data_IF_224514211331
#
_entry.id   IF_224514211331
#
_cell.length_a   1.000
_cell.length_b   1.000
_cell.length_c   1.000
_cell.angle_alpha   90.00
_cell.angle_beta   90.00
_cell.angle_gamma   90.00
#
_symmetry.space_group_name_H-M   'P 1'
#
loop_
_entity.id
_entity.type
_entity.pdbx_description
1 polymer ?
#
# COMPACT_ATOMS: atom_id res chain seq x y z
N UNK A 1 27.85 -25.54 12.00
CA UNK A 1 27.16 -24.41 10.94
C UNK A 1 25.89 -24.76 11.27
N UNK A 2 25.40 -24.35 12.33
CA UNK A 2 23.99 -24.17 12.60
C UNK A 2 23.81 -22.76 11.93
N UNK A 3 22.61 -21.82 11.63
CA UNK A 3 22.10 -20.62 11.14
C UNK A 3 22.95 -19.62 9.73
N UNK A 4 23.21 -20.39 8.73
CA UNK A 4 23.80 -20.13 7.53
C UNK A 4 22.55 -20.78 6.32
N UNK A 5 22.48 -19.20 5.59
CA UNK A 5 21.15 -19.13 5.09
C UNK A 5 21.78 -18.77 3.27
N UNK A 6 21.09 -19.15 2.36
CA UNK A 6 21.07 -18.46 0.62
C UNK A 6 20.81 -17.27 1.02
N UNK A 7 19.73 -16.82 1.46
CA UNK A 7 18.63 -15.63 1.49
C UNK A 7 18.28 -15.24 3.25
N UNK A 8 18.02 -14.29 3.63
CA UNK A 8 16.77 -14.03 4.81
C UNK A 8 16.63 -12.91 4.17
N UNK A 9 15.32 -12.66 4.97
CA UNK A 9 14.08 -11.73 4.66
C UNK A 9 14.10 -11.32 6.22
N UNK A 10 14.07 -9.96 6.06
CA UNK A 10 13.40 -9.17 7.15
C UNK A 10 12.53 -8.64 7.44
N UNK A 11 11.26 -8.99 8.22
CA UNK A 11 9.67 -8.92 7.95
C UNK A 11 9.10 -10.06 6.93
N UNK A 12 7.88 -10.39 7.41
CA UNK A 12 7.21 -11.92 6.94
C UNK A 12 5.93 -10.54 6.24
N UNK A 13 5.82 -9.97 5.68
CA UNK A 13 4.86 -8.83 4.94
C UNK A 13 4.47 -9.34 3.91
N UNK A 14 3.28 -8.89 3.19
CA UNK A 14 2.87 -8.42 1.99
C UNK A 14 4.16 -8.93 0.82
N UNK A 15 4.74 -8.00 0.81
CA UNK A 15 6.12 -8.22 -0.40
C UNK A 15 6.80 -8.84 0.10
N UNK A 16 7.40 -9.75 0.95
CA UNK A 16 8.12 -11.00 0.99
C UNK A 16 7.20 -12.09 1.03
N UNK A 17 5.90 -12.17 1.37
CA UNK A 17 5.15 -13.37 1.16
C UNK A 17 4.82 -13.69 -0.37
N UNK A 18 4.29 -12.31 -1.33
CA UNK A 18 3.83 -12.31 -2.38
C UNK A 18 5.34 -13.08 -2.92
N UNK A 19 7.01 -12.18 -3.04
CA UNK A 19 7.70 -12.68 -3.55
C UNK A 19 8.04 -14.15 -3.56
N UNK A 20 8.10 -15.10 -2.18
CA UNK A 20 8.05 -16.17 -1.86
C UNK A 20 7.35 -17.16 -2.47
N UNK A 21 6.33 -16.47 -2.03
CA UNK A 21 5.31 -17.88 -2.91
C UNK A 21 5.06 -18.47 -4.64
N UNK A 22 5.97 -17.18 -5.16
CA UNK A 22 6.40 -17.50 -6.43
C UNK A 22 7.89 -17.86 -6.89
N UNK A 23 8.93 -17.31 -5.91
CA UNK A 23 10.59 -17.65 -6.26
C UNK A 23 11.12 -18.95 -5.90
N UNK A 24 9.67 -19.59 -4.53
CA UNK A 24 10.18 -20.49 -4.01
C UNK A 24 9.67 -21.53 -5.07
N UNK A 25 8.97 -22.04 -5.51
CA UNK A 25 8.55 -22.84 -6.68
C UNK A 25 9.62 -23.47 -7.51
N UNK A 26 10.65 -22.43 -8.14
CA UNK A 26 11.63 -22.81 -8.78
C UNK A 26 12.92 -23.05 -8.04
N UNK A 27 13.20 -22.49 -6.57
CA UNK A 27 14.28 -22.68 -5.71
C UNK A 27 13.71 -22.99 -4.43
N UNK A 28 13.62 -23.95 -4.51
CA UNK A 28 13.08 -24.74 -4.12
C UNK A 28 14.48 -25.14 -2.88
N UNK A 29 15.38 -25.46 -3.23
CA UNK A 29 16.54 -26.19 -2.65
C UNK A 29 17.39 -25.05 -2.16
N UNK A 30 17.21 -23.68 -2.10
CA UNK A 30 17.96 -22.67 -1.56
C UNK A 30 17.19 -22.61 0.58
N UNK A 31 18.20 -22.68 0.93
CA UNK A 31 18.20 -22.18 2.24
C UNK A 31 17.40 -20.46 2.64
N UNK A 32 16.30 -20.71 2.81
CA UNK A 32 15.73 -19.26 3.08
C UNK A 32 15.19 -19.16 4.23
N UNK A 33 15.83 -17.72 5.16
CA UNK A 33 14.92 -17.72 6.32
C UNK A 33 14.33 -16.47 6.58
N UNK A 34 12.99 -16.42 7.01
CA UNK A 34 12.35 -15.23 7.31
C UNK A 34 12.33 -14.94 8.58
N UNK A 35 12.99 -13.75 8.92
CA UNK A 35 12.95 -13.06 10.56
C UNK A 35 11.73 -11.89 10.50
N UNK A 36 10.29 -12.55 11.26
CA UNK A 36 9.39 -11.70 11.69
C UNK A 36 9.11 -11.21 13.38
N UNK A 37 9.01 -9.97 13.07
CA UNK A 37 9.20 -9.19 14.86
C UNK A 37 7.35 -9.30 15.40
N UNK A 38 6.63 -10.04 14.69
CA UNK A 38 5.49 -10.16 15.14
C UNK A 38 4.97 -11.75 15.77
N UNK A 39 4.53 -11.84 17.08
CA UNK A 39 4.15 -13.15 17.44
C UNK A 39 2.94 -14.09 16.53
N UNK A 40 2.22 -13.09 15.62
CA UNK A 40 1.40 -13.83 14.85
C UNK A 40 1.30 -13.41 13.68
N UNK A 41 0.75 -13.68 12.68
CA UNK A 41 0.91 -13.03 11.26
C UNK A 41 -0.40 -12.38 11.84
N UNK A 42 0.11 -10.54 11.04
CA UNK A 42 -1.02 -9.40 10.95
C UNK A 42 -2.07 -9.87 10.42
N UNK A 43 -3.31 -9.29 11.49
CA UNK A 43 -4.77 -9.81 10.74
C UNK A 43 -5.64 -8.93 10.92
N UNK A 44 -5.52 -7.78 10.85
CA UNK A 44 -6.11 -6.40 10.94
C UNK A 44 -6.01 -5.50 9.85
N UNK A 45 -5.36 -6.19 8.57
CA UNK A 45 -5.48 -5.29 7.56
C UNK A 45 -6.45 -5.61 6.04
N UNK A 46 -6.99 -4.74 5.28
CA UNK A 46 -7.61 -5.01 4.39
C UNK A 46 -6.87 -4.35 3.41
N UNK A 47 -6.52 -5.23 1.73
CA UNK A 47 -5.74 -5.39 1.15
C UNK A 47 -6.74 -5.11 -0.09
N UNK A 48 -6.92 -3.63 -0.67
CA UNK A 48 -7.38 -3.67 -2.23
C UNK A 48 -6.75 -2.90 -3.06
N UNK A 49 -7.47 -3.53 -4.07
CA UNK A 49 -6.98 -3.64 -5.33
C UNK A 49 -7.75 -3.35 -6.78
N UNK A 50 -7.38 -2.64 -7.90
CA UNK A 50 -8.17 -2.34 -9.00
C UNK A 50 -7.67 -3.81 -9.57
N UNK A 51 -8.91 -4.49 -10.61
CA UNK A 51 -8.79 -5.52 -11.56
C UNK A 51 -9.57 -5.57 -13.05
N UNK A 52 -8.70 -5.98 -13.67
CA UNK A 52 -9.29 -6.03 -15.04
C UNK A 52 -8.72 -5.62 -16.61
N UNK A 53 -8.88 -5.40 -17.74
CA UNK A 53 -8.33 -5.54 -18.49
C UNK A 53 -6.95 -4.76 -18.48
N UNK A 54 -6.07 -5.46 -18.63
CA UNK A 54 -4.55 -4.61 -19.00
C UNK A 54 -3.95 -4.44 -17.66
N UNK A 55 -4.24 -5.13 -16.16
CA UNK A 55 -3.91 -4.62 -15.12
C UNK A 55 -3.48 -6.37 -14.90
N UNK A 56 -2.07 -6.68 -14.11
CA UNK A 56 -1.58 -7.77 -13.47
C UNK A 56 -2.62 -8.16 -12.72
N UNK A 57 -3.27 -9.71 -13.32
CA UNK A 57 -3.78 -10.86 -12.18
C UNK A 57 -3.73 -11.55 -11.08
N UNK A 58 -4.10 -11.03 -10.04
CA UNK A 58 -3.54 -10.97 -8.73
C UNK A 58 -4.27 -12.44 -8.21
N UNK A 59 -5.17 -12.64 -8.15
CA UNK A 59 -6.39 -13.68 -8.20
C UNK A 59 -5.43 -14.74 -9.04
N UNK A 60 -5.36 -15.05 -10.16
CA UNK A 60 -5.22 -16.24 -10.56
C UNK A 60 -3.09 -16.75 -10.59
N UNK A 61 -2.53 -15.51 -10.46
CA UNK A 61 -1.03 -15.49 -9.94
C UNK A 61 -0.85 -15.53 -8.68
N UNK A 62 -1.46 -15.60 -7.46
CA UNK A 62 -1.75 -15.98 -6.49
C UNK A 62 -2.61 -16.89 -5.37
N UNK A 63 -3.55 -17.12 -6.25
CA UNK A 63 -4.60 -17.93 -5.97
C UNK A 63 -5.57 -17.51 -4.88
N UNK A 64 -5.46 -16.38 -4.80
CA UNK A 64 -6.21 -15.65 -4.00
C UNK A 64 -7.85 -15.53 -4.07
N UNK A 65 -8.85 -15.13 -3.01
CA UNK A 65 -10.23 -14.93 -3.32
C UNK A 65 -10.25 -13.60 -2.58
N UNK A 66 -10.96 -12.83 -3.32
CA UNK A 66 -11.51 -11.55 -2.58
C UNK A 66 -12.62 -11.51 -1.80
N UNK A 67 -12.19 -10.77 -0.54
CA UNK A 67 -13.89 -10.73 0.36
C UNK A 67 -15.25 -10.05 -0.21
N UNK A 68 -14.64 -8.97 -1.05
CA UNK A 68 -15.72 -8.55 -1.81
C UNK A 68 -15.53 -7.98 -2.91
N UNK A 69 -16.25 -7.59 -4.01
CA UNK A 69 -15.72 -7.26 -5.75
C UNK A 69 -16.96 -6.13 -5.82
N UNK A 70 -16.64 -4.91 -6.28
CA UNK A 70 -17.10 -3.65 -6.78
C UNK A 70 -17.67 -3.43 -7.92
N UNK A 71 -18.25 -2.95 -8.45
CA UNK A 71 -18.87 -2.84 -10.33
C UNK A 71 -18.72 -1.63 -10.22
N UNK A 72 -18.58 -0.74 -9.17
CA UNK A 72 -19.01 0.91 -9.15
C UNK A 72 -18.58 1.44 -7.66
N UNK A 73 -17.74 2.84 -7.73
CA UNK A 73 -16.85 3.15 -6.94
C UNK A 73 -17.81 5.05 -6.47
N UNK A 74 -17.62 4.98 -5.12
CA UNK A 74 -18.02 6.52 -4.97
C UNK A 74 -17.29 7.32 -4.43
N UNK A 75 -17.11 9.00 -4.53
CA UNK A 75 -16.68 9.81 -3.61
C UNK A 75 -17.16 11.03 -3.30
N UNK A 76 -17.64 11.62 -2.11
CA UNK A 76 -18.42 12.05 -1.29
C UNK A 76 -17.77 13.43 -1.08
N UNK A 77 -18.17 14.56 -0.90
CA UNK A 77 -17.69 15.93 -0.52
C UNK A 77 -19.19 16.77 0.18
N UNK A 78 -18.75 17.55 1.11
CA UNK A 78 -20.13 18.62 1.33
C UNK A 78 -21.07 19.00 0.16
N UNK A 79 -20.62 19.23 -1.32
CA UNK A 79 -21.47 19.60 -2.33
C UNK A 79 -21.96 18.77 -3.09
N UNK A 80 -21.09 17.71 -3.39
CA UNK A 80 -21.70 16.81 -4.71
C UNK A 80 -20.96 15.37 -4.24
N UNK A 81 -22.27 14.37 -4.76
CA UNK A 81 -21.98 12.24 -4.71
C UNK A 81 -21.36 12.64 -6.29
N UNK A 82 -20.15 11.76 -6.41
CA UNK A 82 -19.68 10.98 -7.80
C UNK A 82 -19.83 9.67 -7.30
N UNK A 83 -20.82 9.27 -8.63
CA UNK A 83 -20.91 7.31 -8.89
C UNK A 83 -20.52 7.27 -10.19
N UNK A 84 -19.25 6.35 -10.39
CA UNK A 84 -18.38 6.02 -11.55
C UNK A 84 -19.08 4.41 -11.54
N UNK A 85 -19.50 3.96 -12.77
CA UNK A 85 -19.50 2.37 -13.01
C UNK A 85 -18.03 2.46 -13.72
N UNK A 86 -17.81 0.95 -13.19
CA UNK A 86 -15.94 0.97 -14.04
C UNK A 86 -16.14 -0.56 -14.09
N UNK A 87 -17.11 -0.74 -14.74
CA UNK A 87 -17.33 -2.19 -15.41
C UNK A 87 -16.59 -1.80 -17.19
N UNK A 88 -15.29 -2.73 -17.41
CA UNK A 88 -14.91 -4.23 -17.30
C UNK A 88 -13.98 -4.09 -16.19
N UNK A 89 -13.56 -2.80 -15.36
CA UNK A 89 -12.89 -2.74 -14.24
C UNK A 89 -13.30 -3.13 -12.77
N UNK A 90 -12.66 -3.71 -11.94
CA UNK A 90 -13.84 -4.25 -11.03
C UNK A 90 -12.28 -3.61 -9.37
N UNK A 91 -13.21 -3.03 -8.68
CA UNK A 91 -12.51 -2.51 -7.14
C UNK A 91 -12.84 -4.19 -6.24
N UNK A 92 -11.53 -4.41 -5.68
CA UNK A 92 -11.26 -5.80 -5.10
C UNK A 92 -11.10 -5.48 -3.53
N UNK A 93 -11.70 -6.44 -2.57
CA UNK A 93 -10.86 -6.16 -1.00
C UNK A 93 -10.84 -7.83 -0.81
N UNK A 94 -9.76 -7.43 -0.48
CA UNK A 94 -8.69 -9.39 0.44
C UNK A 94 -8.61 -8.85 1.73
N UNK A 95 -9.37 -9.81 2.26
CA UNK A 95 -9.06 -10.23 4.06
C UNK A 95 -7.60 -10.37 4.07
N UNK A 96 -7.01 -9.16 4.67
CA UNK A 96 -5.42 -9.53 5.08
C UNK A 96 -4.90 -10.62 5.26
N UNK A 97 -5.48 -10.85 6.90
CA UNK A 97 -4.71 -12.56 7.40
C UNK A 97 -4.91 -13.50 6.50
N UNK A 98 -6.08 -13.98 5.67
CA UNK A 98 -6.58 -14.91 4.72
C UNK A 98 -5.20 -14.95 3.83
N UNK A 99 -5.15 -13.67 3.09
CA UNK A 99 -4.14 -13.95 1.64
C UNK A 99 -2.73 -13.98 2.69
N UNK A 100 -1.93 -13.47 4.10
CA UNK A 100 -0.90 -13.50 4.01
C UNK A 100 -0.33 -15.15 4.58
N UNK A 101 -1.85 -15.60 4.99
CA UNK A 101 -1.66 -17.12 5.34
C UNK A 101 -1.63 -17.73 3.79
N UNK A 102 -2.35 -17.51 3.11
CA UNK A 102 -2.27 -17.88 2.09
C UNK A 102 -1.24 -18.25 1.56
N UNK A 103 -0.24 -17.13 0.67
CA UNK A 103 1.13 -16.46 0.41
C UNK A 103 1.88 -17.69 1.36
N UNK A 104 2.22 -17.29 2.95
CA UNK A 104 2.37 -18.26 3.40
C UNK A 104 3.03 -19.82 3.23
N UNK A 105 1.78 -20.62 2.75
CA UNK A 105 1.09 -21.60 2.68
C UNK A 105 2.00 -22.25 1.30
N UNK A 106 1.87 -21.42 -0.25
CA UNK A 106 2.54 -21.34 -1.04
C UNK A 106 3.95 -21.69 -1.06
N UNK A 107 4.60 -21.15 -0.11
CA UNK A 107 6.06 -20.86 0.14
C UNK A 107 6.32 -22.53 0.62
N UNK A 108 7.65 -22.65 -0.29
CA UNK A 108 8.51 -24.34 -0.66
C UNK A 108 9.34 -23.80 0.80
N UNK A 109 10.14 -25.09 1.64
CA UNK A 109 11.47 -24.97 2.20
C UNK A 109 11.74 -23.46 2.45
N UNK A 110 10.53 -22.64 3.35
CA UNK A 110 11.64 -21.72 4.39
C UNK A 110 11.21 -22.16 5.38
N UNK A 111 12.13 -20.95 6.53
CA UNK A 111 12.33 -21.45 7.72
C UNK A 111 11.30 -19.96 7.97
N UNK A 112 10.27 -19.95 9.05
CA UNK A 112 9.43 -18.73 9.21
C UNK A 112 9.66 -18.35 10.60
N UNK A 113 10.57 -17.72 11.51
CA UNK A 113 11.28 -17.67 12.93
C UNK A 113 9.84 -15.97 12.96
N UNK A 114 8.90 -16.48 13.78
CA UNK A 114 8.06 -15.34 14.49
C UNK A 114 8.56 -14.51 16.39
N UNK A 115 8.44 -13.40 16.75
CA UNK A 115 8.80 -12.54 17.19
C UNK A 115 10.28 -12.62 17.66
N UNK A 116 11.11 -12.53 16.35
CA UNK A 116 12.17 -12.28 16.02
C UNK A 116 12.50 -10.67 15.80
N UNK A 117 13.36 -9.62 16.56
CA UNK A 117 13.52 -8.54 16.41
C UNK A 117 14.80 -8.59 15.49
N UNK A 118 15.52 -8.11 14.25
CA UNK A 118 16.54 -7.50 14.07
C UNK A 118 16.72 -6.58 14.64
N UNK A 119 18.62 -6.55 15.24
CA UNK A 119 18.73 -5.28 16.03
C UNK A 119 19.95 -5.07 14.74
N UNK A 120 21.08 -5.62 14.43
CA UNK A 120 22.16 -4.94 13.41
C UNK A 120 22.00 -5.85 12.04
N UNK A 121 22.83 -5.33 11.40
CA UNK A 121 23.03 -5.93 9.63
C UNK A 121 24.30 -5.60 9.65
N UNK A 122 25.16 -6.16 9.39
CA UNK A 122 26.89 -6.35 9.13
C UNK A 122 27.09 -6.75 7.77
N UNK A 123 27.22 -5.94 6.71
CA UNK A 123 28.20 -7.33 5.80
C UNK A 123 29.64 -6.83 5.17
N UNK A 124 30.41 -8.35 5.78
CA UNK A 124 31.40 -8.52 5.31
C UNK A 124 31.51 -9.24 4.18
N UNK A 125 31.88 -10.40 3.79
CA UNK A 125 31.91 -11.05 2.36
C UNK A 125 30.31 -12.02 2.64
N UNK A 126 29.51 -11.83 4.04
CA UNK A 126 27.93 -12.39 3.97
C UNK A 126 27.26 -11.15 5.17
N UNK A 127 26.19 -11.23 4.53
CA UNK A 127 25.37 -10.63 5.74
C UNK A 127 25.68 -11.14 7.71
N UNK A 128 25.94 -10.53 8.20
CA UNK A 128 25.74 -10.67 9.85
C UNK A 128 24.10 -9.98 10.21
N UNK A 129 23.13 -11.11 10.60
CA UNK A 129 21.88 -10.49 11.11
C UNK A 129 21.95 -10.73 12.55
N UNK A 130 22.05 -9.65 13.43
CA UNK A 130 21.91 -10.31 14.84
C UNK A 130 20.65 -9.42 15.18
N UNK A 131 20.46 -10.24 16.16
CA UNK A 131 18.65 -10.36 16.54
C UNK A 131 19.03 -9.45 18.20
N UNK A 132 17.70 -8.75 18.79
CA UNK A 132 17.92 -8.22 20.05
C UNK A 132 17.92 -9.29 21.41
N UNK A 133 17.96 -10.27 20.53
CA UNK A 133 17.60 -11.78 21.61
C UNK A 133 19.88 -12.51 21.72
N UNK A 134 20.42 -11.86 20.63
CA UNK A 134 21.58 -12.30 20.61
C UNK A 134 22.15 -13.68 19.98
N UNK A 135 20.72 -13.71 18.70
CA UNK A 135 21.13 -14.97 17.80
C UNK A 135 21.52 -14.49 16.58
N UNK A 136 22.91 -14.86 16.24
CA UNK A 136 23.67 -14.68 14.67
C UNK A 136 23.00 -15.19 13.97
N UNK A 137 22.49 -14.65 12.70
CA UNK A 137 22.31 -15.48 11.63
C UNK A 137 23.11 -14.64 10.00
N UNK A 138 23.33 -15.90 9.43
CA UNK A 138 24.78 -15.45 8.23
C UNK A 138 23.79 -15.73 7.08
N UNK A 139 23.90 -14.86 5.96
CA UNK A 139 23.28 -15.37 4.89
C UNK A 139 24.36 -14.18 3.43
N UNK A 140 24.11 -15.11 2.46
CA UNK A 140 24.56 -14.53 0.83
C UNK A 140 23.86 -13.14 0.65
N UNK A 141 22.64 -13.47 0.28
CA UNK A 141 21.76 -12.31 0.43
C UNK A 141 20.69 -12.02 1.30
N UNK A 142 20.19 -10.54 1.14
CA UNK A 142 18.99 -10.19 2.00
C UNK A 142 18.58 -9.46 2.09
N UNK A 143 17.09 -9.74 1.56
CA UNK A 143 15.99 -8.59 1.74
C UNK A 143 15.40 -8.12 2.63
N UNK A 144 15.35 -6.84 2.54
CA UNK A 144 15.00 -5.65 3.69
C UNK A 144 13.52 -4.73 3.89
N UNK A 145 12.48 -5.62 4.44
CA UNK A 145 11.29 -5.13 4.19
C UNK A 145 10.75 -4.09 5.02
N UNK A 146 11.80 -3.46 6.51
CA UNK A 146 11.17 -2.90 7.47
C UNK A 146 11.36 -1.30 7.04
N UNK A 147 9.80 -0.85 6.97
CA UNK A 147 10.04 0.29 7.06
C UNK A 147 11.00 1.30 7.46
N UNK A 148 11.45 2.52 6.53
CA UNK A 148 12.20 3.90 7.15
C UNK A 148 12.29 4.25 8.17
N UNK A 149 13.20 4.47 8.97
CA UNK A 149 13.29 5.13 10.05
C UNK A 149 14.35 6.17 10.02
N UNK A 150 14.38 7.06 9.06
CA UNK A 150 14.79 8.23 8.41
C UNK A 150 13.88 8.80 7.37
N UNK A 151 13.47 10.11 7.82
CA UNK A 151 12.90 11.00 6.13
C UNK A 151 13.74 10.84 5.33
N UNK A 152 15.44 11.04 5.67
CA UNK A 152 16.18 11.42 4.51
C UNK A 152 16.41 10.41 3.49
N UNK A 153 15.85 9.11 3.08
CA UNK A 153 15.48 8.27 2.18
C UNK A 153 14.27 8.97 1.36
N UNK A 154 13.56 9.61 1.26
CA UNK A 154 13.02 10.80 1.00
C UNK A 154 13.15 11.25 -0.09
N UNK A 155 13.03 10.93 -1.62
CA UNK A 155 13.74 12.24 -2.67
C UNK A 155 12.87 13.59 -2.69
N UNK A 156 11.70 13.87 -2.06
CA UNK A 156 11.41 15.34 -1.80
C UNK A 156 10.98 15.34 -0.31
N UNK A 157 11.14 17.00 -0.07
CA UNK A 157 10.81 16.95 1.44
C UNK A 157 9.40 16.58 1.86
N UNK A 158 8.52 16.92 1.56
CA UNK A 158 7.00 16.55 1.12
C UNK A 158 6.33 15.55 1.38
N UNK A 159 6.48 15.08 2.77
CA UNK A 159 6.29 13.33 3.04
C UNK A 159 5.08 14.08 4.01
N UNK A 160 3.54 13.46 3.52
CA UNK A 160 2.93 12.96 4.02
C UNK A 160 2.50 11.75 5.04
N UNK A 161 1.65 11.75 5.70
CA UNK A 161 1.63 10.51 6.45
C UNK A 161 -0.11 10.24 6.61
N UNK A 162 -0.42 9.02 5.30
CA UNK A 162 -1.82 8.42 5.40
C UNK A 162 -2.01 7.65 6.81
N UNK A 163 -2.90 8.07 7.65
CA UNK A 163 -2.87 7.54 9.42
C UNK A 163 -4.42 7.28 9.39
N UNK A 164 -4.45 6.01 9.86
CA UNK A 164 -5.92 5.70 9.82
C UNK A 164 -6.79 4.88 10.76
N UNK A 165 -7.67 4.65 11.26
CA UNK A 165 -8.39 3.98 12.36
C UNK A 165 -9.79 3.13 11.50
N UNK A 166 -9.75 1.70 11.28
CA UNK A 166 -10.76 1.21 11.27
C UNK A 166 -11.69 0.52 11.63
N UNK A 167 -12.86 0.56 11.37
CA UNK A 167 -13.41 -0.87 12.51
C UNK A 167 -14.46 -0.84 11.21
N UNK A 168 -14.64 -2.44 11.15
CA UNK A 168 -15.39 -3.41 10.51
C UNK A 168 -16.49 -3.98 11.53
N UNK A 169 -18.22 -3.08 11.13
CA UNK A 169 -18.89 -3.16 11.87
C UNK A 169 -19.94 -4.11 11.18
N UNK A 170 -21.07 -4.65 12.37
CA UNK A 170 -22.27 -5.43 11.30
C UNK A 170 -23.13 -4.99 12.07
N UNK A 171 -24.18 -4.30 11.47
CA UNK A 171 -26.05 -3.98 12.05
C UNK A 171 -26.90 -5.14 12.20
N UNK A 172 -27.79 -4.26 12.65
CA UNK A 172 -29.04 -5.25 12.33
C UNK A 172 -29.83 -5.20 11.02
N UNK A 173 -30.30 -4.07 10.71
CA UNK A 173 -30.62 -3.60 9.59
C UNK A 173 -29.83 -3.08 8.44
N UNK A 174 -30.44 -2.80 7.07
CA UNK A 174 -30.11 -2.84 6.17
C UNK A 174 -29.28 -0.74 6.03
N UNK A 175 -28.13 -0.60 6.07
CA UNK A 175 -27.13 0.64 6.27
C UNK A 175 -26.93 0.93 5.42
N UNK A 176 -26.64 0.04 4.11
CA UNK A 176 -25.21 0.32 3.45
C UNK A 176 -25.67 -0.41 2.02
N UNK A 177 -25.17 0.81 0.87
CA UNK A 177 -25.22 0.45 -0.25
C UNK A 177 -23.76 -0.43 -0.53
N UNK A 178 -24.65 -1.55 -0.84
CA UNK A 178 -22.98 -2.86 -0.97
C UNK A 178 -23.00 -2.67 -2.05
N UNK A 179 -23.61 -2.07 -3.25
CA UNK A 179 -23.52 -2.09 -4.92
C UNK A 179 -21.70 -1.16 -5.25
N UNK A 180 -21.38 -0.57 -4.01
CA UNK A 180 -20.32 0.39 -4.46
C UNK A 180 -19.34 0.81 -3.28
N UNK A 181 -18.26 0.68 -3.57
CA UNK A 181 -16.76 0.80 -2.19
C UNK A 181 -17.11 2.26 -2.47
N UNK A 182 -17.14 3.29 -1.21
CA UNK A 182 -17.00 4.75 -1.22
C UNK A 182 -15.24 4.74 -0.59
N UNK A 183 -14.76 5.35 -1.72
CA UNK A 183 -13.09 5.37 -1.80
C UNK A 183 -13.08 6.82 -1.00
N UNK A 184 -14.10 7.83 -0.90
CA UNK A 184 -13.54 8.80 -0.03
C UNK A 184 -14.81 9.77 0.36
N UNK A 185 -15.28 9.99 1.61
CA UNK A 185 -16.15 10.72 2.06
C UNK A 185 -15.78 11.45 2.92
N UNK A 186 -15.40 12.83 2.04
CA UNK A 186 -14.70 14.00 2.55
C UNK A 186 -15.09 15.07 3.56
N UNK A 187 -13.99 15.19 4.83
CA UNK A 187 -14.57 15.89 6.07
C UNK A 187 -13.81 17.22 5.55
N UNK A 188 -14.48 18.35 6.04
CA UNK A 188 -14.39 19.80 6.26
C UNK A 188 -12.68 19.99 7.13
N UNK A 189 -11.74 20.17 7.08
CA UNK A 189 -10.21 20.71 7.60
C UNK A 189 -9.13 21.35 6.92
N UNK A 190 -8.79 22.15 7.57
CA UNK A 190 -7.60 22.90 6.85
C UNK A 190 -6.27 22.20 7.31
N UNK A 191 -6.11 21.80 8.17
CA UNK A 191 -5.21 20.81 8.63
C UNK A 191 -4.44 19.69 7.74
N UNK A 192 -5.51 19.17 7.09
CA UNK A 192 -5.11 17.67 6.56
C UNK A 192 -6.16 17.41 5.94
N UNK A 193 -6.27 16.11 5.23
CA UNK A 193 -7.49 15.85 3.92
C UNK A 193 -7.63 14.99 5.16
N UNK A 194 -9.00 14.98 5.44
CA UNK A 194 -9.69 14.13 6.06
C UNK A 194 -10.99 13.23 5.65
N UNK A 195 -10.86 11.86 5.47
CA UNK A 195 -12.14 11.42 4.62
C UNK A 195 -12.33 9.84 5.57
N UNK A 196 -13.54 9.57 4.96
CA UNK A 196 -13.96 8.30 5.70
C UNK A 196 -14.03 7.34 4.06
N UNK A 197 -13.28 5.93 4.19
CA UNK A 197 -12.99 4.99 3.57
C UNK A 197 -14.17 3.87 3.94
N UNK A 198 -14.81 3.59 2.74
CA UNK A 198 -16.26 2.57 3.49
C UNK A 198 -16.28 1.77 2.16
N UNK A 199 -16.11 0.00 3.06
CA UNK A 199 -16.11 -1.25 2.37
C UNK A 199 -17.51 -1.58 2.19
N UNK A 200 -18.40 -1.95 1.91
CA UNK A 200 -19.50 -2.30 2.38
C UNK A 200 -19.82 -3.94 1.86
N UNK A 201 -19.39 -4.97 2.81
CA UNK A 201 -19.20 -6.15 1.92
C UNK A 201 -21.07 -7.07 2.15
N UNK A 202 -21.56 -6.41 2.61
CA UNK A 202 -23.44 -6.57 2.57
C UNK A 202 -23.96 -5.02 3.15
N UNK A 203 -25.15 -5.17 2.87
CA UNK A 203 -26.04 -4.40 3.09
C UNK A 203 -26.25 -4.21 5.07
N UNK A 204 -25.66 -5.26 5.59
CA UNK A 204 -25.67 -5.07 7.12
C UNK A 204 -24.25 -5.29 7.91
N UNK A 205 -23.20 -5.25 6.51
CA UNK A 205 -22.32 -5.58 7.01
C UNK A 205 -20.70 -4.81 6.13
N UNK A 206 -19.97 -3.73 6.88
CA UNK A 206 -18.83 -2.76 6.39
C UNK A 206 -17.47 -2.86 7.03
N UNK A 207 -16.16 -2.22 6.42
CA UNK A 207 -15.48 -1.60 7.18
C UNK A 207 -15.66 -0.09 6.67
N UNK A 208 -15.54 0.60 7.52
CA UNK A 208 -15.43 2.25 7.91
C UNK A 208 -14.06 2.45 8.34
N UNK A 209 -13.43 2.99 7.56
CA UNK A 209 -12.26 3.69 7.78
C UNK A 209 -12.03 5.15 8.20
N UNK A 210 -11.84 5.78 9.36
CA UNK A 210 -11.39 7.32 8.98
C UNK A 210 -10.17 7.72 8.59
N UNK A 211 -9.46 7.86 7.36
CA UNK A 211 -8.18 8.69 7.17
C UNK A 211 -8.02 10.12 6.98
N UNK A 212 -6.69 10.15 7.58
CA UNK A 212 -5.94 11.70 7.47
C UNK A 212 -4.78 11.37 6.42
N UNK A 213 -4.95 12.47 5.77
CA UNK A 213 -3.02 12.41 5.12
C UNK A 213 -2.94 13.78 6.12
N UNK A 214 -1.73 13.85 6.18
CA UNK A 214 -1.51 14.74 7.73
C UNK A 214 0.14 14.72 7.58
N UNK A 215 0.60 15.85 7.85
CA UNK A 215 2.34 16.38 8.32
C UNK A 215 2.60 15.33 9.50
N UNK A 216 1.61 15.35 10.87
CA UNK A 216 1.98 15.08 11.91
C UNK A 216 0.32 13.89 12.58
N UNK A 217 1.06 12.80 12.48
CA UNK A 217 -0.19 11.90 13.02
C UNK A 217 -0.47 12.14 14.51
N UNK A 218 -1.95 12.35 14.81
CA UNK A 218 -2.25 12.20 16.20
C UNK A 218 -3.57 11.70 16.45
N UNK A 219 -3.12 9.98 16.83
CA UNK A 219 -4.32 8.55 16.92
C UNK A 219 -5.51 9.31 17.66
N UNK A 220 -5.13 9.88 18.71
CA UNK A 220 -6.40 10.61 19.65
C UNK A 220 -7.10 11.34 18.60
N UNK A 221 -7.05 12.23 17.99
CA UNK A 221 -7.66 13.40 16.95
C UNK A 221 -8.28 11.91 15.74
N UNK A 222 -7.62 11.47 15.45
CA UNK A 222 -8.33 10.58 14.35
C UNK A 222 -9.25 9.53 15.17
N UNK A 223 -8.75 9.07 16.86
CA UNK A 223 -9.84 8.16 17.22
C UNK A 223 -11.55 9.00 17.48
N UNK A 224 -10.93 10.25 17.51
CA UNK A 224 -12.36 11.59 18.15
C UNK A 224 -13.51 11.80 16.67
N UNK A 225 -12.20 11.39 15.63
CA UNK A 225 -13.24 11.75 14.27
C UNK A 225 -13.90 10.24 13.99
N UNK A 226 -13.73 9.07 14.04
CA UNK A 226 -14.02 7.92 14.01
C UNK A 226 -14.88 7.51 14.91
N UNK A 227 -14.72 8.13 15.71
CA UNK A 227 -15.86 7.53 16.70
C UNK A 227 -16.98 8.34 16.44
N UNK A 228 -17.17 9.63 16.17
CA UNK A 228 -18.09 10.42 15.89
C UNK A 228 -18.64 9.98 14.65
N UNK A 229 -18.01 9.74 13.63
CA UNK A 229 -18.19 9.15 12.15
C UNK A 229 -19.36 7.64 12.60
N UNK A 230 -18.56 7.13 13.27
CA UNK A 230 -19.31 5.79 13.59
C UNK A 230 -20.77 6.41 14.32
N UNK A 231 -21.35 7.28 14.80
CA UNK A 231 -22.37 7.38 15.54
C UNK A 231 -23.45 7.25 14.56
N UNK A 232 -23.50 7.73 12.95
CA UNK A 232 -24.23 7.49 12.11
C UNK A 232 -24.54 6.14 11.80
N UNK A 233 -23.99 5.15 12.03
CA UNK A 233 -24.55 3.75 12.42
C UNK A 233 -25.41 3.21 13.78
N UNK A 234 -26.94 2.19 13.14
CA UNK A 234 -27.61 2.15 14.72
C UNK A 234 -27.00 0.59 15.06
N UNK A 235 -27.13 0.04 16.32
CA UNK A 235 -27.02 -0.73 17.04
C UNK A 235 -25.86 -1.77 16.08
N UNK A 236 -24.33 -1.29 15.94
CA UNK A 236 -23.65 -1.75 15.53
C UNK A 236 -22.53 -2.81 16.34
N UNK A 237 -22.34 -3.54 16.11
CA UNK A 237 -20.81 -5.05 16.60
C UNK A 237 -20.09 -4.66 15.93
N UNK A 238 -19.00 -4.71 16.99
CA UNK A 238 -17.72 -4.48 16.26
C UNK A 238 -17.19 -5.34 15.73
N UNK A 239 -16.62 -5.55 14.73
CA UNK A 239 -16.37 -7.32 14.14
C UNK A 239 -14.35 -7.55 14.13
N UNK A 240 -14.36 -5.95 14.32
CA UNK A 240 -12.46 -5.83 14.02
C UNK A 240 -12.26 -4.83 13.93
N UNK A 241 -10.72 -4.85 14.41
CA UNK A 241 -10.18 -2.58 14.66
C UNK A 241 -9.12 -2.77 13.34
N UNK A 242 -8.69 -1.74 12.87
CA UNK A 242 -6.94 -1.82 12.11
C UNK A 242 -7.01 -0.92 12.02
N UNK A 243 -5.48 -0.51 12.06
CA UNK A 243 -4.92 0.71 12.20
C UNK A 243 -3.79 0.63 11.38
N UNK A 244 -3.25 1.96 10.81
CA UNK A 244 -2.20 2.09 10.26
C UNK A 244 -1.44 3.52 9.91
N UNK A 245 -0.11 3.59 9.88
CA UNK A 245 0.66 4.31 9.00
C UNK A 245 1.15 4.40 7.75
N UNK A 246 0.33 5.28 6.80
CA UNK A 246 1.79 4.64 5.56
C UNK A 246 2.66 5.52 5.03
N UNK A 247 3.23 5.66 5.25
CA UNK A 247 4.39 6.76 4.69
C UNK A 247 3.79 7.71 3.21
N UNK A 248 3.55 8.61 2.90
CA UNK A 248 3.16 8.90 1.77
C UNK A 248 4.50 10.08 0.93
N UNK A 249 5.51 9.05 0.03
CA UNK A 249 6.64 9.89 -0.45
C UNK A 249 6.93 9.19 -1.01
N UNK A 250 8.28 10.04 -2.73
CA UNK A 250 8.82 8.56 -3.54
C UNK A 250 10.46 8.90 -2.56
N UNK A 251 10.12 7.20 -2.48
CA UNK A 251 11.81 6.67 -1.94
C UNK A 251 12.87 6.83 -3.20
N UNK A 252 14.09 7.29 -2.41
CA UNK A 252 15.70 7.48 -3.05
C UNK A 252 15.37 6.03 -3.86
N UNK A 253 16.07 6.03 -4.83
CA UNK A 253 16.59 4.17 -5.21
C UNK A 253 17.96 4.69 -4.51
N UNK A 254 18.09 3.96 -3.59
CA UNK A 254 19.48 3.53 -2.85
C UNK A 254 20.33 1.94 -3.53
N UNK A 255 20.70 2.45 -4.52
CA UNK A 255 21.51 1.62 -5.41
C UNK A 255 22.88 1.03 -4.84
N UNK A 256 23.19 1.61 -3.78
CA UNK A 256 24.82 1.23 -3.18
C UNK A 256 24.60 0.71 -2.09
N UNK A 257 23.42 0.18 -1.49
CA UNK A 257 23.17 -1.06 -0.69
C UNK A 257 22.99 -2.28 -0.61
N UNK A 258 23.95 -2.77 0.39
CA UNK A 258 24.17 -4.21 -0.18
C UNK A 258 22.79 -5.05 -0.15
N UNK A 259 21.94 -5.00 0.40
CA UNK A 259 20.35 -5.69 1.21
C UNK A 259 19.38 -4.80 0.05
N UNK A 260 18.96 -5.75 -0.38
CA UNK A 260 17.74 -5.40 -1.51
C UNK A 260 16.51 -4.97 -0.80
N UNK A 261 16.15 -3.67 -0.95
CA UNK A 261 15.10 -3.44 -0.41
C UNK A 261 13.76 -3.43 -0.67
N UNK A 262 12.42 -4.22 0.20
CA UNK A 262 11.58 -4.48 -0.42
C UNK A 262 10.18 -3.58 -0.05
N UNK A 263 8.86 -4.08 -0.55
CA UNK A 263 7.90 -3.16 0.47
C UNK A 263 7.80 -1.71 0.85
N UNK A 264 7.70 -1.54 1.90
CA UNK A 264 7.39 0.44 2.14
C UNK A 264 9.02 0.94 1.90
N UNK A 265 10.62 0.48 2.43
CA UNK A 265 11.48 1.25 2.21
C UNK A 265 11.64 0.41 1.15
N UNK A 266 11.67 0.09 0.22
CA UNK A 266 11.79 0.27 -1.45
C UNK A 266 10.44 0.96 -2.37
N UNK A 267 10.03 1.78 -1.35
CA UNK A 267 8.60 2.65 -2.12
C UNK A 267 7.96 1.99 -3.25
N UNK A 268 7.58 0.65 -2.49
CA UNK A 268 6.38 -0.21 -3.19
C UNK A 268 5.14 -0.09 -2.53
N UNK A 269 4.74 1.21 -1.91
CA UNK A 269 3.63 2.16 -2.06
C UNK A 269 3.50 3.26 -2.53
N UNK A 270 2.69 3.56 -3.48
CA UNK A 270 2.27 4.42 -4.45
C UNK A 270 2.25 5.55 -3.48
N UNK A 271 3.02 7.11 -4.14
CA UNK A 271 3.02 7.87 -3.32
C UNK A 271 1.88 8.59 -2.29
N UNK A 272 1.09 8.68 -3.41
CA UNK A 272 -0.15 9.97 -3.54
C UNK A 272 -1.36 9.06 -3.25
N UNK A 273 -1.50 7.69 -3.18
CA UNK A 273 -2.53 6.93 -2.92
C UNK A 273 -2.63 5.41 -1.70
N UNK A 274 -1.21 5.39 -1.50
CA UNK A 274 -1.08 4.35 -0.62
C UNK A 274 -1.54 2.83 -1.24
N UNK A 275 -1.57 2.82 -2.33
CA UNK A 275 -1.83 1.20 -2.76
C UNK A 275 -0.64 0.56 -3.20
N UNK A 276 -0.36 -0.83 -2.63
CA UNK A 276 0.78 -1.66 -2.57
C UNK A 276 0.99 -3.07 -3.22
N UNK A 277 -0.32 -3.40 -2.63
CA UNK A 277 -0.43 -4.61 -3.41
C UNK A 277 -0.19 -5.15 -5.23
N UNK A 278 -0.87 -4.00 -6.00
CA UNK A 278 -0.98 -4.02 -7.32
C UNK A 278 0.84 -3.76 -7.85
N UNK A 279 1.09 -2.57 -7.21
CA UNK A 279 2.99 -2.20 -7.91
C UNK A 279 3.93 -3.49 -7.35
N UNK A 280 3.62 -4.36 -5.55
CA UNK A 280 4.56 -5.29 -5.33
C UNK A 280 4.10 -6.66 -6.91
N UNK A 281 3.07 -6.21 -7.14
CA UNK A 281 2.47 -7.82 -8.19
C UNK A 281 3.32 -7.53 -9.88
N UNK A 282 3.00 -6.29 -10.09
CA UNK A 282 3.90 -5.52 -11.36
C UNK A 282 5.45 -5.60 -11.36
N UNK A 283 6.00 -5.34 -9.93
CA UNK A 283 7.47 -5.35 -9.80
C UNK A 283 7.88 -6.95 -10.24
N UNK A 284 7.07 -8.07 -9.51
CA UNK A 284 7.37 -9.54 -9.64
C UNK A 284 6.83 -10.23 -10.60
N UNK A 285 5.66 -9.47 -11.73
CA UNK A 285 5.52 -10.05 -13.14
C UNK A 285 6.71 -9.77 -13.79
N UNK A 286 7.49 -8.69 -13.74
CA UNK A 286 8.33 -8.87 -14.74
C UNK A 286 10.12 -8.93 -14.35
N UNK A 287 10.22 -9.55 -13.02
CA UNK A 287 11.40 -10.65 -13.03
C UNK A 287 11.47 -11.64 -13.69
N UNK A 288 12.87 -12.26 -13.64
CA UNK A 288 13.10 -13.72 -14.29
C UNK A 288 13.10 -14.47 -12.59
N UNK A 289 12.13 -15.15 -12.12
CA UNK A 289 12.69 -15.76 -10.66
C UNK A 289 13.66 -16.39 -10.81
N UNK A 290 14.65 -16.56 -11.51
CA UNK A 290 15.98 -17.66 -10.95
C UNK A 290 16.12 -17.04 -10.04
N UNK A 291 17.25 -18.35 -9.71
CA UNK A 291 17.84 -18.27 -8.29
C UNK A 291 18.89 -17.31 -8.67
N UNK A 292 18.59 -16.33 -7.26
CA UNK A 292 19.71 -15.17 -6.82
C UNK A 292 21.25 -15.60 -7.16
N UNK A 293 22.09 -14.69 -7.95
CA UNK A 293 23.63 -14.61 -8.07
C UNK A 293 24.07 -12.99 -8.24
N UNK A 294 24.72 -13.09 -7.79
CA UNK A 294 25.86 -11.77 -7.82
C UNK A 294 25.50 -11.05 -9.25
N UNK A 295 25.58 -11.77 -10.34
CA UNK A 295 25.17 -11.35 -11.42
C UNK A 295 23.98 -10.57 -11.76
N UNK A 296 22.76 -11.39 -11.28
CA UNK A 296 21.20 -10.78 -11.40
C UNK A 296 21.03 -10.31 -10.08
N UNK A 297 21.86 -9.97 -9.35
CA UNK A 297 20.94 -9.19 -8.12
C UNK A 297 20.22 -7.80 -8.13
N UNK A 298 21.09 -7.44 -8.95
CA UNK A 298 20.12 -5.95 -9.42
C UNK A 298 19.19 -5.69 -10.29
N UNK A 299 18.82 -7.04 -10.68
CA UNK A 299 17.36 -6.78 -11.14
C UNK A 299 16.45 -7.11 -10.28
N UNK A 300 16.82 -7.35 -8.82
CA UNK A 300 15.72 -7.46 -7.79
C UNK A 300 15.41 -6.08 -6.78
N UNK A 301 15.98 -4.95 -7.30
CA UNK A 301 15.65 -3.77 -6.98
C UNK A 301 14.53 -3.16 -7.50
N UNK A 302 14.24 -2.89 -6.46
CA UNK A 302 12.36 -2.06 -7.15
C UNK A 302 12.98 -0.50 -7.48
N UNK A 303 12.39 -0.35 -8.98
CA UNK A 303 12.52 0.64 -9.49
C UNK A 303 10.88 1.10 -9.51
N UNK A 304 10.43 2.38 -8.96
CA UNK A 304 9.32 2.74 -9.31
C UNK A 304 9.04 3.34 -10.43
N UNK A 305 7.77 3.92 -10.92
CA UNK A 305 7.39 4.16 -12.51
C UNK A 305 7.78 5.75 -11.97
N UNK A 306 8.98 6.43 -12.88
CA UNK A 306 9.66 7.63 -12.66
C UNK A 306 9.09 8.58 -12.65
N UNK A 307 7.95 8.76 -13.82
CA UNK A 307 6.53 9.76 -14.65
C UNK A 307 6.13 9.86 -13.24
N UNK A 308 5.28 8.70 -13.24
CA UNK A 308 4.29 8.87 -12.13
C UNK A 308 4.63 8.90 -10.87
N UNK A 309 5.71 8.84 -10.26
CA UNK A 309 6.17 9.08 -8.87
C UNK A 309 6.52 10.50 -8.86
N UNK A 310 6.99 11.02 -9.89
CA UNK A 310 7.00 12.83 -10.03
C UNK A 310 5.66 13.25 -10.20
N UNK A 311 4.91 12.88 -10.98
CA UNK A 311 3.18 13.18 -10.80
C UNK A 311 2.87 13.53 -9.28
N UNK A 312 3.13 12.11 -8.92
CA UNK A 312 2.52 11.81 -7.49
C UNK A 312 3.07 12.61 -6.46
N UNK A 313 4.18 13.22 -6.97
CA UNK A 313 5.37 14.01 -5.79
C UNK A 313 4.94 15.48 -6.05
N UNK A 314 4.00 15.98 -7.13
CA UNK A 314 3.57 17.55 -7.30
C UNK A 314 2.48 17.59 -6.53
N UNK A 315 1.36 16.37 -6.93
CA UNK A 315 0.21 16.01 -5.95
C UNK A 315 0.26 16.54 -4.54
N UNK A 316 1.56 15.59 -4.50
CA UNK A 316 1.91 15.16 -2.37
C UNK A 316 2.13 16.55 -2.04
N UNK A 317 3.22 17.54 -2.72
CA UNK A 317 3.34 19.03 -2.98
C UNK A 317 2.21 20.09 -2.75
N UNK A 318 1.04 19.82 -3.38
CA UNK A 318 0.07 20.70 -2.96
C UNK A 318 -0.48 20.32 -1.72
N UNK A 319 -1.18 18.87 -1.54
CA UNK A 319 -1.45 18.52 -0.33
C UNK A 319 -0.74 18.90 1.12
N UNK A 320 0.48 19.19 0.71
CA UNK A 320 1.35 19.20 1.61
C UNK A 320 1.22 20.28 2.28
N UNK A 321 1.00 21.41 1.53
CA UNK A 321 1.36 22.74 1.55
C UNK A 321 0.10 23.26 1.56
N UNK A 322 -0.95 22.85 0.86
CA UNK A 322 -2.62 23.32 1.44
C UNK A 322 -3.73 22.09 1.30
N UNK A 323 -3.66 21.56 2.18
CA UNK A 323 -4.51 20.27 2.75
C UNK A 323 -5.96 20.58 1.99
N UNK A 324 -6.37 21.73 2.80
CA UNK A 324 -8.10 22.11 2.11
C UNK A 324 -8.13 22.03 0.97
N UNK A 325 -7.11 22.06 -0.25
CA UNK A 325 -7.42 22.01 -1.59
C UNK A 325 -7.58 20.30 -1.64
N UNK A 326 -6.92 19.94 -1.35
CA UNK A 326 -7.17 18.01 -1.47
C UNK A 326 -8.43 17.45 -1.73
N UNK A 327 -9.59 17.35 -1.16
CA UNK A 327 -10.61 17.02 -1.69
C UNK A 327 -11.25 17.49 -3.05
N UNK A 328 -11.13 18.92 -3.45
CA UNK A 328 -10.99 20.03 -4.75
C UNK A 328 -10.37 18.94 -6.11
N UNK A 329 -9.07 18.40 -5.70
CA UNK A 329 -8.29 17.67 -6.25
C UNK A 329 -8.95 15.74 -6.80
N UNK A 330 -8.83 15.86 -6.00
CA UNK A 330 -9.73 14.67 -5.75
C UNK A 330 -11.16 14.39 -6.52
N UNK A 331 -11.82 15.24 -6.27
CA UNK A 331 -13.19 15.39 -6.92
C UNK A 331 -13.04 15.71 -8.24
N UNK A 332 -11.91 16.77 -8.99
CA UNK A 332 -11.34 17.43 -10.43
C UNK A 332 -10.97 16.02 -10.94
N UNK A 333 -10.25 15.54 -10.59
CA UNK A 333 -9.30 14.10 -11.30
C UNK A 333 -11.03 13.18 -11.93
N UNK A 334 -11.46 12.68 -10.50
CA UNK A 334 -12.81 11.81 -10.70
C UNK A 334 -14.04 12.27 -11.70
N UNK A 335 -14.14 13.85 -11.58
CA UNK A 335 -15.12 13.87 -11.96
C UNK A 335 -15.13 14.30 -14.15
N UNK A 336 -13.43 14.90 -14.51
CA UNK A 336 -12.75 15.22 -15.39
C UNK A 336 -12.34 14.30 -16.18
N UNK A 337 -11.99 13.59 -15.46
CA UNK A 337 -10.95 12.33 -16.34
C UNK A 337 -11.50 11.00 -16.93
N UNK A 338 -11.40 10.43 -17.64
CA UNK A 338 -12.51 8.93 -18.19
C UNK A 338 -11.81 8.00 -16.93
N UNK A 339 -12.72 7.45 -16.47
CA UNK A 339 -12.48 6.33 -14.87
C UNK A 339 -11.85 5.60 -15.32
N UNK A 340 -11.64 4.63 -16.41
CA UNK A 340 -10.95 3.64 -16.92
C UNK A 340 -9.20 4.72 -17.17
N UNK A 341 -8.42 5.85 -17.51
CA UNK A 341 -7.43 5.72 -17.68
C UNK A 341 -7.15 6.12 -15.97
N UNK A 342 -8.18 6.76 -14.76
CA UNK A 342 -7.41 6.60 -13.77
C UNK A 342 -7.31 5.27 -13.19
N UNK A 343 -8.05 4.74 -13.18
CA UNK A 343 -7.49 3.01 -12.74
C UNK A 343 -6.42 2.67 -13.20
N UNK A 344 -6.51 2.04 -14.76
CA UNK A 344 -4.62 2.36 -14.71
C UNK A 344 -3.57 3.45 -14.51
N UNK A 345 -3.53 4.48 -14.50
CA UNK A 345 -2.90 5.57 -13.77
C UNK A 345 -2.62 4.93 -12.03
N UNK A 346 -3.68 4.40 -11.42
CA UNK A 346 -3.68 3.87 -10.22
C UNK A 346 -3.24 2.61 -9.92
N UNK A 347 -2.82 2.28 -10.74
CA UNK A 347 -2.79 0.51 -10.91
C UNK A 347 -1.06 0.79 -11.30
N UNK A 348 -0.50 1.74 -11.72
CA UNK A 348 0.62 2.03 -12.44
C UNK A 348 0.93 1.33 -14.05
N UNK A 349 -0.33 1.20 -14.38
CA UNK A 349 -0.21 0.82 -16.24
C UNK A 349 -0.92 1.60 -17.01
N UNK A 350 -0.55 3.30 -16.62
CA UNK A 350 -1.45 3.79 -17.48
C UNK A 350 -0.41 4.27 -18.77
N UNK A 351 -1.43 4.61 -19.89
CA UNK A 351 0.08 4.53 -21.00
C UNK A 351 -0.22 6.22 -21.64
N UNK A 352 0.61 7.14 -22.20
CA UNK A 352 0.81 8.25 -22.21
C UNK A 352 -0.73 8.98 -22.71
N UNK A 353 -1.16 8.61 -23.40
CA UNK A 353 -2.61 9.60 -23.13
C UNK A 353 -3.49 8.89 -22.11
N UNK A 354 -3.38 8.28 -21.50
CA UNK A 354 -4.10 8.45 -19.52
C UNK A 354 -3.55 9.35 -18.88
N UNK A 355 -1.84 9.31 -19.49
CA UNK A 355 -1.19 10.00 -17.93
C UNK A 355 -1.64 12.08 -18.97
N UNK A 356 -1.57 12.05 -19.94
CA UNK A 356 -2.18 13.31 -20.55
C UNK A 356 -3.45 13.94 -19.71
N UNK A 357 -4.97 12.69 -20.13
CA UNK A 357 -6.00 13.01 -19.29
C UNK A 357 -6.06 13.03 -18.00
N UNK A 358 -5.40 12.74 -17.53
CA UNK A 358 -5.02 13.36 -16.06
C UNK A 358 -4.49 14.23 -15.39
N UNK A 359 -3.49 14.85 -16.02
CA UNK A 359 -2.98 16.33 -16.00
C UNK A 359 -3.91 17.28 -16.61
N UNK A 360 -4.95 17.17 -17.46
CA UNK A 360 -5.96 17.70 -17.98
C UNK A 360 -6.84 18.07 -16.94
N UNK A 361 -7.38 16.77 -16.46
CA UNK A 361 -8.49 16.71 -15.37
C UNK A 361 -8.62 17.92 -14.44
N UNK A 362 -6.94 18.00 -13.85
CA UNK A 362 -6.39 18.48 -12.20
C UNK A 362 -6.75 19.81 -12.52
N UNK A 363 -6.82 21.17 -11.87
CA UNK A 363 -7.08 22.69 -11.61
C UNK A 363 -5.62 22.69 -12.38
N UNK A 364 -5.65 23.01 -12.80
CA UNK A 364 -3.57 23.76 -13.95
C UNK A 364 -3.42 24.70 -12.71
N UNK A 365 -3.81 26.17 -12.73
CA UNK A 365 -3.32 26.66 -11.53
C UNK A 365 -2.91 26.52 -10.26
N UNK A 366 -3.40 25.21 -9.43
CA UNK A 366 -3.37 24.89 -8.50
C UNK A 366 -1.69 24.25 -9.13
N UNK A 367 -2.31 22.95 -9.87
CA UNK A 367 -0.80 22.36 -9.86
C UNK A 367 0.40 23.06 -10.54
N UNK A 368 0.28 24.09 -11.23
CA UNK A 368 1.24 24.97 -11.67
C UNK A 368 2.23 25.55 -10.83
N UNK A 369 1.10 26.15 -9.82
CA UNK A 369 1.81 26.68 -8.34
C UNK A 369 2.55 25.04 -7.60
N UNK A 370 2.20 24.01 -6.94
CA UNK A 370 2.93 22.98 -7.23
C UNK A 370 4.20 22.54 -7.63
N UNK A 371 4.42 22.83 -8.31
CA UNK A 371 5.18 22.58 -9.58
C UNK A 371 6.33 23.54 -9.11
N UNK A 372 5.81 24.68 -9.17
CA UNK A 372 7.21 25.72 -8.85
C UNK A 372 7.33 26.73 -7.77
N UNK A 373 6.43 25.78 -6.85
CA UNK A 373 6.47 26.74 -4.95
C UNK A 373 6.02 27.94 -4.29
N UNK A 374 5.39 27.87 -5.73
CA UNK A 374 4.61 29.32 -5.60
C UNK A 374 3.59 29.40 -4.29
N UNK A 375 4.03 29.04 -3.09
CA UNK A 375 2.48 28.77 -2.08
C UNK A 375 2.87 30.41 -0.73
N UNK A 376 2.86 31.51 -1.71
CA UNK A 376 2.73 32.74 -0.83
C UNK A 376 1.88 33.38 -0.61
#
# INVERSE_FOLDING_TARGET
>A
MKNIYDIIFIGGGLSTLMFLSQYTKNNSKQKILVLEKNKKIRSDQTFCVWAGPNLFDIEKTYKLKPKKIWQSIKLINSKESILQKIKPYQYKAFDGNKTLKLLLAQCKNITYKKNIIVDDIVYENLFLVRTKSGELFKSTYLFDSRPPKNKAIYKYPEVLNQAFIGTEISVATDQFDDTAATLMNFQKSDDAIIFNYILPFSKKRALIETTFFTKKVDFNLISKVHKNFLHHYQDYKIIRKEKAILPMGVIKNDTNSQAIKIGISAGMIRPATGYSMQRIANWLGKLDLKRITQSNKATYYFQGPILLDWLDSIFLKVCYNKPEIGPLLFISLFKNANIFSIIRFLSDSSTTLDIIKIILALPKKIMVKGLFNYYE
#
